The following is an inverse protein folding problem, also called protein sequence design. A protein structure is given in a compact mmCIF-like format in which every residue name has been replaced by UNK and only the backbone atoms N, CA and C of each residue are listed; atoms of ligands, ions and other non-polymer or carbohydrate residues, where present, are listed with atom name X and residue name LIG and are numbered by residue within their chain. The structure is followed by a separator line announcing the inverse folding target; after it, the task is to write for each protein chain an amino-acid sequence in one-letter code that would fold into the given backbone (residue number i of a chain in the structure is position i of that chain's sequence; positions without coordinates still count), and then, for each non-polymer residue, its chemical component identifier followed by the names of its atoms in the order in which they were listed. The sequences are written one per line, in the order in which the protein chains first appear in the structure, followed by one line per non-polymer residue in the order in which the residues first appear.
data_IF_286182342487
#
_entry.id   IF_286182342487
#
_cell.length_a   1.000
_cell.length_b   1.000
_cell.length_c   1.000
_cell.angle_alpha   90.00
_cell.angle_beta   90.00
_cell.angle_gamma   90.00
#
_symmetry.space_group_name_H-M   'P 1'
#
loop_
_entity.id
_entity.type
_entity.pdbx_description
1 polymer ?
#
# COMPACT_ATOMS: atom_id res chain seq x y z
N UNK A 1 -29.78 0.42 24.49
CA UNK A 1 -29.27 -0.84 23.63
C UNK A 1 -28.29 -0.19 22.89
N UNK A 2 -27.55 -1.01 22.48
CA UNK A 2 -26.28 -0.88 21.66
C UNK A 2 -26.58 -0.37 20.05
N UNK A 3 -26.79 1.02 19.60
CA UNK A 3 -27.47 0.74 18.02
C UNK A 3 -26.38 1.08 17.32
N UNK A 4 -26.46 0.85 15.68
CA UNK A 4 -25.73 0.51 14.87
C UNK A 4 -26.01 1.83 14.05
N UNK A 5 -25.10 2.80 13.99
CA UNK A 5 -24.49 4.27 13.04
C UNK A 5 -24.84 4.31 12.31
N UNK A 6 -23.62 3.68 11.31
CA UNK A 6 -23.30 3.18 10.42
C UNK A 6 -22.55 2.20 9.80
N UNK A 7 -22.28 2.00 8.32
CA UNK A 7 -21.70 0.39 7.89
C UNK A 7 -20.90 1.11 6.77
N UNK A 8 -19.53 1.30 6.91
CA UNK A 8 -18.27 1.25 6.27
C UNK A 8 -17.15 0.40 6.13
N UNK A 9 -17.50 0.29 4.54
CA UNK A 9 -16.83 -0.84 3.48
C UNK A 9 -15.21 -0.81 4.09
N UNK A 10 -14.54 -0.07 4.66
CA UNK A 10 -12.89 0.43 4.75
C UNK A 10 -12.56 0.61 6.06
N UNK A 11 -11.74 -0.02 6.67
CA UNK A 11 -11.39 -0.14 8.44
C UNK A 11 -10.88 0.99 8.82
N UNK A 12 -10.29 1.54 7.19
CA UNK A 12 -9.37 3.05 7.94
C UNK A 12 -10.49 3.99 8.26
N UNK A 13 -11.31 4.56 8.02
CA UNK A 13 -12.66 4.95 7.53
C UNK A 13 -13.39 4.74 8.91
N UNK A 14 -13.86 3.89 9.19
CA UNK A 14 -13.97 3.50 9.80
C UNK A 14 -13.43 3.49 11.60
N UNK A 15 -11.87 3.28 11.49
CA UNK A 15 -11.25 3.98 12.78
C UNK A 15 -11.03 5.84 12.87
N UNK A 16 -11.20 6.05 11.71
CA UNK A 16 -10.81 7.63 11.85
C UNK A 16 -12.17 8.21 12.44
N UNK A 17 -13.10 8.19 12.02
CA UNK A 17 -14.45 8.24 12.30
C UNK A 17 -14.86 7.47 13.83
N UNK A 18 -14.28 6.61 14.28
CA UNK A 18 -14.25 6.35 15.67
C UNK A 18 -13.69 6.73 16.66
N UNK A 19 -12.25 7.24 16.34
CA UNK A 19 -11.37 8.25 16.85
C UNK A 19 -12.03 9.20 16.92
N UNK A 20 -12.85 9.93 16.21
CA UNK A 20 -13.46 11.23 16.10
C UNK A 20 -14.16 11.28 16.84
N UNK A 21 -15.28 10.58 16.75
CA UNK A 21 -16.53 10.26 17.90
C UNK A 21 -15.50 10.06 19.13
N UNK A 22 -15.14 9.54 19.54
CA UNK A 22 -14.48 9.09 21.05
C UNK A 22 -13.66 10.76 21.61
N UNK A 23 -13.17 11.49 20.58
CA UNK A 23 -12.61 12.91 20.90
C UNK A 23 -13.97 13.87 21.15
N UNK A 24 -15.21 13.23 20.59
CA UNK A 24 -16.15 13.92 21.06
C UNK A 24 -16.84 13.97 21.78
N UNK A 25 -16.34 12.99 23.06
CA UNK A 25 -16.31 11.80 23.90
C UNK A 25 -17.73 11.41 23.96
N UNK A 26 -17.68 10.70 22.90
CA UNK A 26 -19.22 10.04 22.54
C UNK A 26 -18.25 8.68 22.43
N UNK A 27 -18.41 7.62 23.20
CA UNK A 27 -18.42 6.65 23.10
C UNK A 27 -19.03 5.08 22.26
N UNK A 28 -17.92 4.85 21.28
CA UNK A 28 -18.28 4.18 20.13
C UNK A 28 -17.45 2.47 19.99
N UNK A 29 -17.90 1.53 19.58
CA UNK A 29 -17.50 0.70 19.40
C UNK A 29 -17.46 -0.18 17.60
N UNK A 30 -16.28 -0.58 17.03
CA UNK A 30 -16.30 -0.97 15.82
C UNK A 30 -16.59 -2.76 15.95
N UNK A 31 -17.46 -3.04 14.87
CA UNK A 31 -17.64 -4.23 14.80
C UNK A 31 -17.76 -5.01 13.39
N UNK A 32 -16.43 -5.40 13.08
CA UNK A 32 -16.95 -6.11 11.60
C UNK A 32 -17.88 -7.53 11.69
N UNK A 33 -18.36 -6.75 10.24
CA UNK A 33 -19.50 -8.08 9.64
C UNK A 33 -18.77 -8.91 8.96
N UNK A 34 -18.29 -9.90 8.75
CA UNK A 34 -17.59 -10.75 8.20
C UNK A 34 -18.81 -10.93 6.59
N UNK A 35 -20.00 -11.19 6.80
CA UNK A 35 -20.97 -11.51 5.61
C UNK A 35 -20.93 -10.77 4.43
N UNK A 36 -20.54 -9.29 4.97
CA UNK A 36 -20.98 -7.82 4.02
C UNK A 36 -19.77 -7.42 3.77
N UNK A 37 -18.42 -7.89 4.53
CA UNK A 37 -16.95 -7.17 4.39
C UNK A 37 -16.99 -5.25 4.81
N UNK A 38 -17.85 -5.05 5.82
CA UNK A 38 -18.08 -4.08 6.49
C UNK A 38 -18.08 -3.74 7.31
N UNK A 39 -17.58 -2.79 8.15
CA UNK A 39 -17.63 -2.19 9.32
C UNK A 39 -18.34 -1.50 9.89
N UNK A 40 -19.08 -2.10 10.76
CA UNK A 40 -20.40 -0.93 11.44
C UNK A 40 -20.12 -0.52 13.02
N UNK A 41 -20.35 1.09 12.98
CA UNK A 41 -20.11 1.60 13.85
C UNK A 41 -21.18 1.91 15.02
N UNK A 42 -20.95 1.24 16.66
CA UNK A 42 -22.07 1.08 17.32
C UNK A 42 -22.11 1.71 18.29
N UNK A 43 -23.17 2.78 18.65
CA UNK A 43 -23.18 3.60 19.96
C UNK A 43 -23.43 2.85 20.89
N UNK A 44 -22.51 3.08 22.05
CA UNK A 44 -22.82 2.74 23.60
C UNK A 44 -24.24 3.67 24.39
N UNK A 45 -24.59 4.96 24.11
CA UNK A 45 -25.23 5.16 24.73
C UNK A 45 -25.97 6.26 23.66
N UNK A 46 -27.03 6.19 24.05
CA UNK A 46 -28.48 6.84 23.22
C UNK A 46 -28.27 8.48 23.36
N UNK A 47 -27.37 9.08 24.68
CA UNK A 47 -27.58 10.44 24.69
C UNK A 47 -27.02 11.42 23.76
N UNK A 48 -26.38 10.55 23.41
CA UNK A 48 -25.44 11.45 22.00
C UNK A 48 -25.87 10.91 20.52
N UNK A 49 -27.15 10.19 20.16
CA UNK A 49 -27.35 9.35 18.75
C UNK A 49 -27.63 10.79 18.18
N UNK A 50 -28.43 12.05 18.48
CA UNK A 50 -28.41 13.10 16.76
C UNK A 50 -26.84 13.64 16.86
N UNK A 51 -26.46 13.71 17.91
CA UNK A 51 -25.00 14.26 17.32
C UNK A 51 -23.71 12.94 16.49
N UNK A 52 -24.22 12.06 16.68
CA UNK A 52 -23.37 11.06 16.27
C UNK A 52 -23.66 10.97 14.58
N UNK A 53 -25.14 11.01 14.79
CA UNK A 53 -25.53 11.11 13.88
C UNK A 53 -25.37 12.08 12.34
N UNK A 54 -25.04 13.39 12.85
CA UNK A 54 -25.10 14.83 12.72
C UNK A 54 -23.29 14.15 11.76
N UNK A 55 -22.37 13.77 12.91
CA UNK A 55 -21.04 13.88 12.25
C UNK A 55 -20.84 12.79 11.47
N UNK A 56 -21.66 11.68 10.87
CA UNK A 56 -22.02 10.74 10.38
C UNK A 56 -22.19 11.12 9.09
N UNK A 57 -22.89 11.42 8.95
CA UNK A 57 -23.26 12.54 8.04
C UNK A 57 -22.09 13.55 7.42
N UNK A 58 -21.50 14.34 8.45
CA UNK A 58 -20.67 15.05 7.67
C UNK A 58 -19.48 14.62 7.50
N UNK A 59 -19.20 12.85 7.87
CA UNK A 59 -18.21 12.50 7.05
C UNK A 59 -18.62 11.91 6.04
N UNK A 60 -19.46 11.43 5.87
CA UNK A 60 -19.99 10.81 4.37
C UNK A 60 -19.59 11.83 3.31
N UNK A 61 -20.23 13.16 3.62
CA UNK A 61 -19.53 14.29 2.69
C UNK A 61 -18.26 14.47 2.41
N UNK A 62 -17.79 14.58 3.17
CA UNK A 62 -16.00 14.80 3.25
C UNK A 62 -15.22 14.18 4.30
N UNK A 63 -14.54 12.41 4.14
CA UNK A 63 -14.28 11.87 4.56
C UNK A 63 -12.77 11.86 4.70
N UNK A 64 -12.23 13.00 4.02
CA UNK A 64 -10.62 12.96 4.08
C UNK A 64 -10.41 14.38 4.57
N UNK A 65 -11.81 14.89 5.44
CA UNK A 65 -10.95 16.21 6.27
C UNK A 65 -10.20 15.87 7.31
N UNK A 66 -8.83 17.07 7.51
CA UNK A 66 -8.15 16.86 8.31
C UNK A 66 -8.40 16.40 9.43
N UNK A 67 -9.48 17.16 9.83
CA UNK A 67 -10.04 16.75 11.30
C UNK A 67 -10.30 15.24 11.57
N UNK A 68 -10.46 14.85 11.24
CA UNK A 68 -10.40 13.25 11.40
C UNK A 68 -9.65 12.54 11.36
N UNK A 69 -8.35 12.82 10.70
CA UNK A 69 -7.01 12.15 10.69
C UNK A 69 -6.17 12.79 11.92
N UNK A 70 -6.57 14.21 12.54
CA UNK A 70 -5.96 14.45 13.23
C UNK A 70 -6.79 13.98 14.93
N UNK A 71 -8.02 13.24 14.70
CA UNK A 71 -8.57 12.80 15.83
C UNK A 71 -7.77 11.11 15.81
N UNK A 72 -7.61 10.60 14.67
CA UNK A 72 -6.74 9.54 14.79
C UNK A 72 -5.56 9.14 15.15
N UNK A 73 -4.81 10.34 15.01
CA UNK A 73 -3.91 10.59 15.78
C UNK A 73 -3.20 11.10 17.20
N UNK A 74 -5.00 11.59 17.78
CA UNK A 74 -4.52 11.65 18.98
C UNK A 74 -5.19 10.66 19.89
N UNK A 75 -6.30 10.14 19.32
CA UNK A 75 -7.23 8.55 19.82
C UNK A 75 -6.20 7.30 19.18
N UNK A 76 -4.95 7.11 19.58
CA UNK A 76 -4.16 5.83 19.10
C UNK A 76 -5.18 4.37 19.34
N UNK A 77 -5.78 4.35 20.26
CA UNK A 77 -6.39 3.05 20.57
C UNK A 77 -7.28 2.55 19.26
N UNK A 78 -6.25 1.96 18.58
CA UNK A 78 -7.12 1.32 17.23
C UNK A 78 -7.89 0.17 18.05
N UNK A 79 -9.26 0.12 17.21
CA UNK A 79 -10.19 -0.49 17.38
C UNK A 79 -9.89 -2.06 17.63
N UNK A 80 -9.82 -2.94 18.18
CA UNK A 80 -9.70 -4.36 18.52
C UNK A 80 -10.38 -4.99 17.61
N UNK A 81 -10.65 -4.62 16.05
CA UNK A 81 -11.11 -5.61 15.21
C UNK A 81 -10.03 -6.24 14.75
N UNK A 82 -9.91 -7.62 14.60
CA UNK A 82 -9.10 -7.98 13.83
C UNK A 82 -9.27 -7.96 12.50
N UNK A 83 -8.02 -7.81 12.16
CA UNK A 83 -7.58 -7.01 10.85
C UNK A 83 -7.87 -8.28 9.97
N UNK A 84 -8.96 -9.25 9.27
CA UNK A 84 -8.62 -10.30 8.94
C UNK A 84 -7.79 -9.72 7.44
N UNK A 85 -6.88 -10.16 7.88
CA UNK A 85 -5.85 -10.39 6.42
C UNK A 85 -6.47 -11.45 5.67
N UNK A 86 -6.95 -10.93 4.81
CA UNK A 86 -7.47 -12.41 4.21
C UNK A 86 -6.19 -13.02 3.26
N UNK A 87 -5.69 -14.20 3.64
CA UNK A 87 -4.88 -14.76 3.03
C UNK A 87 -4.70 -15.01 1.47
N UNK A 88 -5.11 -13.71 0.74
CA UNK A 88 -5.18 -13.42 -0.61
C UNK A 88 -4.09 -13.79 -1.18
N UNK A 89 -4.02 -15.07 -1.98
CA UNK A 89 -2.91 -15.40 -3.20
C UNK A 89 -2.59 -14.61 -3.17
N UNK A 90 -1.08 -14.18 -2.43
CA UNK A 90 0.06 -13.18 -2.59
C UNK A 90 0.38 -12.72 -4.22
N UNK A 91 0.31 -13.89 -4.78
CA UNK A 91 0.76 -13.99 -6.62
C UNK A 91 -0.41 -12.79 -7.48
N UNK A 92 -1.64 -12.86 -6.23
CA UNK A 92 -3.25 -12.16 -7.34
C UNK A 92 -2.80 -10.66 -6.99
N UNK A 93 -2.10 -10.36 -5.58
CA UNK A 93 -1.99 -9.08 -5.21
C UNK A 93 -0.73 -8.45 -5.88
N UNK A 94 0.42 -9.18 -6.05
CA UNK A 94 1.19 -8.75 -6.95
C UNK A 94 0.86 -8.68 -8.40
N UNK A 95 -0.03 -9.69 -9.27
CA UNK A 95 -0.72 -9.37 -10.43
C UNK A 95 -1.65 -7.99 -10.66
N UNK A 96 -2.50 -7.64 -9.35
CA UNK A 96 -2.97 -6.48 -9.85
C UNK A 96 -2.00 -5.31 -9.22
N UNK A 97 -1.04 -5.54 -8.71
CA UNK A 97 0.33 -4.32 -8.61
C UNK A 97 0.84 -3.90 -9.85
N UNK A 98 1.35 -5.15 -10.71
CA UNK A 98 1.57 -5.41 -11.84
C UNK A 98 0.91 -4.10 -12.72
N UNK A 99 -0.46 -4.53 -12.94
CA UNK A 99 -1.27 -4.23 -13.71
C UNK A 99 -1.62 -2.53 -13.65
N UNK A 100 -1.61 -1.90 -12.35
CA UNK A 100 -1.41 -0.73 -11.77
C UNK A 100 -0.12 0.29 -12.79
N UNK A 101 1.09 -0.27 -11.89
CA UNK A 101 2.20 0.10 -12.58
C UNK A 101 3.13 -1.16 -13.64
N UNK A 102 2.89 -0.74 -15.16
CA UNK A 102 3.08 -1.72 -15.75
C UNK A 102 4.56 -1.31 -15.87
N UNK A 103 4.82 -0.22 -16.10
CA UNK A 103 6.50 -0.01 -16.43
C UNK A 103 7.43 -0.18 -15.50
N UNK A 104 6.82 -0.25 -14.11
CA UNK A 104 7.62 -0.56 -12.47
C UNK A 104 7.56 -2.11 -12.83
N UNK A 105 6.81 -2.30 -13.30
CA UNK A 105 6.72 -4.62 -13.27
C UNK A 105 7.44 -4.64 -14.37
N UNK A 106 7.87 -4.19 -15.48
CA UNK A 106 8.62 -4.94 -16.71
C UNK A 106 10.30 -4.62 -16.20
N UNK A 107 10.29 -3.53 -15.52
CA UNK A 107 12.01 -3.01 -15.05
C UNK A 107 12.08 -4.71 -14.16
N UNK A 108 11.39 -4.50 -12.86
CA UNK A 108 11.40 -5.48 -11.81
C UNK A 108 11.63 -6.76 -12.37
N UNK A 109 10.94 -7.18 -13.48
CA UNK A 109 10.90 -8.51 -13.62
C UNK A 109 12.11 -8.95 -15.00
N UNK A 110 12.86 -7.93 -15.33
CA UNK A 110 14.06 -7.43 -15.85
C UNK A 110 15.00 -7.60 -15.37
N UNK A 111 15.20 -6.64 -14.34
CA UNK A 111 15.90 -6.78 -13.04
C UNK A 111 16.58 -8.57 -12.72
N UNK A 112 15.13 -9.09 -12.08
CA UNK A 112 15.18 -9.99 -11.50
C UNK A 112 15.88 -10.93 -12.32
N UNK A 113 15.32 -11.38 -13.50
CA UNK A 113 16.17 -11.84 -14.01
C UNK A 113 17.57 -11.85 -14.56
N UNK A 114 17.92 -10.71 -14.87
CA UNK A 114 19.34 -10.26 -14.75
C UNK A 114 19.97 -10.72 -14.05
N UNK A 115 19.94 -10.42 -12.71
CA UNK A 115 20.38 -11.20 -11.10
C UNK A 115 20.27 -12.74 -11.04
N UNK A 116 18.69 -13.33 -11.57
CA UNK A 116 18.87 -14.52 -11.48
C UNK A 116 20.01 -15.14 -12.25
N UNK A 117 20.11 -14.68 -13.71
CA UNK A 117 21.26 -15.49 -14.37
C UNK A 117 22.57 -14.88 -13.83
N UNK A 118 22.85 -13.72 -13.42
CA UNK A 118 24.04 -13.41 -12.48
C UNK A 118 25.02 -14.41 -11.70
N UNK A 119 23.58 -14.88 -10.96
CA UNK A 119 24.16 -16.12 -9.78
C UNK A 119 24.27 -17.28 -10.54
N UNK A 120 24.04 -17.44 -11.43
CA UNK A 120 24.33 -19.29 -11.97
C UNK A 120 25.39 -18.47 -12.72
N UNK A 121 26.53 -17.44 -12.23
CA UNK A 121 27.54 -17.89 -12.96
C UNK A 121 27.76 -16.84 -14.44
N UNK A 122 26.71 -16.39 -15.12
CA UNK A 122 26.62 -15.68 -16.10
C UNK A 122 26.83 -14.24 -15.79
N UNK A 123 27.41 -14.05 -15.10
CA UNK A 123 27.60 -12.32 -14.31
C UNK A 123 28.77 -11.59 -15.57
N UNK A 124 30.06 -12.38 -16.19
CA UNK A 124 30.66 -11.94 -17.09
C UNK A 124 30.36 -11.13 -18.70
N UNK A 125 29.44 -12.44 -19.18
CA UNK A 125 28.98 -12.02 -20.45
C UNK A 125 27.73 -11.18 -20.34
N UNK A 126 27.01 -11.12 -19.06
CA UNK A 126 26.11 -10.20 -19.25
C UNK A 126 26.23 -8.41 -19.19
N UNK A 127 27.83 -8.22 -18.02
CA UNK A 127 28.13 -7.36 -17.39
C UNK A 127 29.26 -6.69 -19.07
N UNK A 128 29.59 -7.39 -19.76
CA UNK A 128 30.25 -7.61 -21.40
C UNK A 128 29.31 -6.90 -22.34
N UNK A 129 27.97 -7.15 -21.93
CA UNK A 129 27.11 -6.74 -23.14
C UNK A 129 26.07 -5.37 -22.20
N UNK A 130 26.48 -5.07 -20.88
CA UNK A 130 25.09 -4.12 -20.35
C UNK A 130 26.17 -2.87 -20.16
N UNK A 131 27.47 -3.23 -19.96
CA UNK A 131 28.24 -2.01 -19.22
C UNK A 131 28.75 -0.94 -20.19
N UNK A 132 28.49 0.18 -19.62
CA UNK A 132 29.32 1.37 -19.96
C UNK A 132 30.67 1.39 -21.29
N UNK A 133 30.29 1.78 -22.70
CA UNK A 133 31.59 1.87 -23.91
C UNK A 133 32.10 3.27 -24.02
N UNK A 134 33.37 3.38 -24.22
CA UNK A 134 33.62 4.83 -24.76
C UNK A 134 32.58 5.31 -25.62
N UNK A 135 32.28 6.58 -25.83
CA UNK A 135 31.41 7.28 -26.55
C UNK A 135 31.78 6.95 -28.18
N UNK A 136 32.64 7.24 -28.31
CA UNK A 136 33.23 6.57 -29.93
C UNK A 136 32.80 5.22 -30.53
N UNK A 137 33.12 4.23 -29.25
CA UNK A 137 32.68 3.24 -29.89
C UNK A 137 31.03 2.70 -29.91
N UNK A 138 30.81 3.00 -29.07
CA UNK A 138 29.22 3.63 -28.98
C UNK A 138 28.87 4.18 -30.72
N UNK A 139 29.28 5.27 -30.65
CA UNK A 139 28.95 5.76 -32.74
C UNK A 139 29.03 5.08 -33.52
N UNK A 140 30.18 4.30 -33.21
CA UNK A 140 30.32 3.10 -34.30
C UNK A 140 29.30 1.76 -34.52
N UNK A 141 29.64 1.42 -33.38
CA UNK A 141 28.28 0.14 -33.39
C UNK A 141 26.85 0.27 -32.55
N UNK A 142 26.35 1.49 -32.50
CA UNK A 142 24.81 1.86 -32.54
C UNK A 142 24.81 1.43 -31.01
N UNK A 143 25.07 0.56 -29.97
CA UNK A 143 25.23 -0.19 -28.79
C UNK A 143 24.43 0.86 -27.69
N UNK A 144 23.49 1.88 -27.98
CA UNK A 144 22.92 3.13 -26.76
C UNK A 144 22.52 2.46 -25.63
N UNK A 145 22.01 1.25 -25.41
CA UNK A 145 21.17 0.71 -24.29
C UNK A 145 22.51 0.41 -23.61
N UNK A 146 23.69 0.62 -24.22
CA UNK A 146 25.11 0.56 -23.03
C UNK A 146 24.78 1.68 -21.59
N UNK A 147 24.25 2.73 -22.33
CA UNK A 147 23.97 3.86 -21.42
C UNK A 147 23.22 4.11 -20.14
N UNK A 148 22.11 2.51 -20.15
CA UNK A 148 21.14 2.30 -19.49
C UNK A 148 21.19 1.12 -18.46
N UNK A 149 22.20 -0.05 -19.55
CA UNK A 149 22.65 -0.85 -19.29
C UNK A 149 22.86 -1.39 -17.63
N UNK A 150 23.79 -0.52 -16.81
CA UNK A 150 24.48 -0.07 -15.08
C UNK A 150 23.43 -0.78 -14.74
N UNK A 151 22.21 0.40 -15.22
CA UNK A 151 21.30 0.14 -14.33
C UNK A 151 20.55 -1.47 -13.73
N UNK A 152 20.29 -2.05 -14.60
CA UNK A 152 19.86 -3.36 -14.69
C UNK A 152 20.68 -4.46 -13.72
N UNK A 153 22.23 -4.01 -13.53
CA UNK A 153 23.43 -5.09 -12.51
C UNK A 153 23.11 -4.49 -11.37
N UNK A 154 23.04 -5.77 -10.67
CA UNK A 154 23.42 -5.77 -9.35
C UNK A 154 24.13 -7.18 -8.78
N UNK A 155 24.89 -6.04 -8.15
CA UNK A 155 25.91 -7.35 -7.45
C UNK A 155 26.28 -7.71 -6.25
N UNK A 156 25.03 -7.68 -5.61
CA UNK A 156 24.68 -8.62 -4.16
C UNK A 156 22.60 -8.47 -4.10
N UNK A 157 22.80 -9.43 -3.38
CA UNK A 157 21.51 -9.82 -2.96
C UNK A 157 20.83 -8.29 -2.60
N UNK A 158 22.17 -7.94 -1.24
CA UNK A 158 21.46 -6.46 -0.72
C UNK A 158 21.08 -4.96 -1.04
N UNK A 159 21.79 -4.99 -2.22
CA UNK A 159 21.16 -3.89 -3.24
C UNK A 159 20.72 -4.23 -4.49
N UNK A 160 19.95 -5.32 -4.56
CA UNK A 160 18.82 -6.16 -5.35
C UNK A 160 17.38 -5.45 -4.11
N UNK A 161 17.27 -6.33 -3.07
CA UNK A 161 16.55 -5.49 -2.12
C UNK A 161 16.49 -4.44 -1.81
N UNK A 162 17.01 -3.64 -1.41
CA UNK A 162 17.18 -2.22 -1.40
C UNK A 162 16.29 -1.17 -2.34
N UNK A 163 16.68 -1.88 -4.13
CA UNK A 163 16.11 -1.08 -4.75
C UNK A 163 14.75 -1.69 -5.53
N UNK A 164 14.20 -3.47 -5.03
CA UNK A 164 13.16 -3.32 -4.94
C UNK A 164 11.99 -2.90 -4.17
N UNK A 165 12.11 -2.26 -2.84
CA UNK A 165 11.82 -1.68 -1.43
C UNK A 165 11.68 -0.24 -2.00
N UNK A 166 12.37 0.44 -2.87
CA UNK A 166 12.15 1.77 -2.92
C UNK A 166 11.69 2.38 -4.07
N UNK A 167 11.17 1.81 -4.79
CA UNK A 167 10.16 1.86 -5.43
C UNK A 167 8.84 2.68 -5.45
#
# INVERSE_FOLDING_TARGET
MAKPLIAISQLRYADSLASYLKSQQIPVQVHHVPEEDQYVLVLDNEAHHERALEICQAFIQAPNDPKYQQAAWQHSERTDVPVEQAPGNSMRRWLVSLRRSPVTGVILILCTLIFGASLVGLFQPIAAALMIMPLGNLLQNHEWWRLLGPAFIHFSVLHFIFNLLWW
#
